data_IF_779263629727
#
_entry.id   IF_779263629727
#
_cell.length_a   1.000
_cell.length_b   1.000
_cell.length_c   1.000
_cell.angle_alpha   90.00
_cell.angle_beta   90.00
_cell.angle_gamma   90.00
#
_symmetry.space_group_name_H-M   'P 1'
#
loop_
_entity.id
_entity.type
_entity.pdbx_description
1 polymer ?
#
# COMPACT_ATOMS: atom_id res chain seq x y z
N UNK A 1 16.96 19.74 -4.57
CA UNK A 1 15.24 19.12 -4.43
C UNK A 1 15.37 18.49 -3.31
N UNK A 2 14.33 19.01 -1.92
CA UNK A 2 14.15 18.29 -0.89
C UNK A 2 12.92 17.43 -1.20
N UNK A 3 13.27 16.30 -0.90
CA UNK A 3 12.23 14.79 -0.89
C UNK A 3 11.28 15.09 0.85
N UNK A 4 10.39 14.80 0.01
CA UNK A 4 9.32 14.78 1.06
C UNK A 4 9.31 13.65 2.48
N UNK A 5 9.81 12.67 2.00
CA UNK A 5 9.82 11.22 2.46
C UNK A 5 11.29 11.12 2.72
N UNK A 6 12.43 10.90 3.85
CA UNK A 6 13.23 9.95 4.45
C UNK A 6 13.55 8.62 4.43
N UNK A 7 12.47 7.75 4.00
CA UNK A 7 12.43 6.36 4.45
C UNK A 7 13.56 5.87 3.58
N UNK A 8 14.00 4.85 4.24
CA UNK A 8 15.49 4.27 3.69
C UNK A 8 14.33 3.42 2.62
N UNK A 9 15.57 3.34 1.25
CA UNK A 9 15.03 2.36 0.12
C UNK A 9 15.79 1.59 -0.26
N UNK A 10 15.44 -0.04 -0.98
CA UNK A 10 16.14 -0.89 -1.45
C UNK A 10 16.27 -0.88 -2.76
N UNK A 11 17.55 -1.20 -3.74
CA UNK A 11 16.98 -1.08 -5.43
C UNK A 11 17.55 -2.89 -5.27
N UNK A 12 16.57 -3.39 -5.97
CA UNK A 12 16.67 -4.80 -5.99
C UNK A 12 16.23 -5.08 -7.42
N UNK A 13 17.72 -5.45 -8.45
CA UNK A 13 17.30 -4.86 -9.93
C UNK A 13 16.75 -3.48 -10.14
N UNK A 14 15.59 -3.65 -10.91
CA UNK A 14 14.25 -2.89 -11.44
C UNK A 14 13.07 -3.01 -10.42
N UNK A 15 13.34 -3.76 -9.05
CA UNK A 15 12.51 -3.44 -7.79
C UNK A 15 13.08 -2.54 -6.95
N UNK A 16 12.15 -1.57 -6.73
CA UNK A 16 12.70 -0.44 -5.45
C UNK A 16 12.14 -0.81 -4.32
N UNK A 17 12.53 -1.22 -3.21
CA UNK A 17 11.69 -2.04 -1.93
C UNK A 17 11.63 -0.89 -1.08
N UNK A 18 10.85 -0.96 -0.26
CA UNK A 18 10.59 0.14 1.30
C UNK A 18 11.07 -0.89 2.04
N UNK A 19 11.41 -0.55 3.39
CA UNK A 19 11.55 -1.22 4.20
C UNK A 19 10.49 -2.29 5.07
N UNK A 20 10.97 -3.15 5.80
CA UNK A 20 9.84 -3.61 6.91
C UNK A 20 9.41 -3.05 7.81
N UNK A 21 8.45 -3.19 7.79
CA UNK A 21 7.42 -2.39 8.64
C UNK A 21 6.27 -3.11 9.49
N UNK A 22 5.95 -2.79 10.44
CA UNK A 22 5.26 -3.17 11.62
C UNK A 22 3.72 -2.29 11.14
N UNK A 23 2.79 -2.44 10.28
CA UNK A 23 1.52 -1.52 10.81
C UNK A 23 1.35 -1.43 12.11
N UNK A 24 0.55 -0.11 12.42
CA UNK A 24 0.03 -0.34 13.42
C UNK A 24 -1.65 0.13 13.29
N UNK A 25 -2.50 -0.83 13.52
CA UNK A 25 -4.03 -0.69 13.94
C UNK A 25 -4.41 0.78 14.15
N UNK A 26 -4.67 1.99 13.53
CA UNK A 26 -5.12 3.20 13.95
C UNK A 26 -6.46 3.28 14.73
N UNK A 27 -6.91 2.67 14.88
CA UNK A 27 -8.71 2.78 14.65
C UNK A 27 -8.75 1.93 16.11
N UNK A 28 -7.80 1.07 16.65
CA UNK A 28 -7.87 0.72 17.99
C UNK A 28 -7.90 1.87 18.59
N UNK A 29 -7.51 2.80 18.84
CA UNK A 29 -7.35 4.57 19.37
C UNK A 29 -8.46 5.11 19.31
N UNK A 30 -9.78 4.74 18.23
CA UNK A 30 -10.50 5.98 17.82
C UNK A 30 -11.87 5.44 18.82
N UNK A 31 -12.52 6.25 19.00
CA UNK A 31 -14.17 6.04 19.69
C UNK A 31 -15.13 6.23 18.26
N UNK A 32 -15.81 5.08 18.09
CA UNK A 32 -16.93 5.48 17.09
C UNK A 32 -18.03 5.29 17.79
N UNK A 33 -19.14 6.62 18.10
CA UNK A 33 -20.68 6.35 18.75
C UNK A 33 -21.09 5.50 18.01
N UNK A 34 -21.73 4.08 18.38
CA UNK A 34 -22.52 3.26 17.55
C UNK A 34 -21.87 2.89 16.16
N UNK A 35 -20.71 2.56 16.09
CA UNK A 35 -19.78 2.07 14.79
C UNK A 35 -19.25 0.87 15.43
N UNK A 36 -18.80 -0.10 15.21
CA UNK A 36 -18.25 -1.64 15.35
C UNK A 36 -17.59 -1.56 13.74
N UNK A 37 -16.65 -2.14 13.64
CA UNK A 37 -15.88 -2.16 12.94
C UNK A 37 -14.83 -3.68 12.75
N UNK A 38 -14.94 -4.08 11.64
CA UNK A 38 -13.81 -5.15 11.25
C UNK A 38 -12.64 -5.08 12.11
N UNK A 39 -11.89 -3.63 11.74
CA UNK A 39 -10.41 -3.41 12.59
C UNK A 39 -10.72 -3.67 14.22
N UNK A 40 -11.83 -3.18 14.51
CA UNK A 40 -12.06 -3.83 16.26
C UNK A 40 -11.82 -5.31 16.28
N UNK A 41 -10.66 -5.58 17.69
CA UNK A 41 -10.33 -6.75 17.47
C UNK A 41 -11.88 -7.77 17.65
N UNK A 42 -12.52 -7.28 18.46
CA UNK A 42 -13.87 -8.02 19.36
C UNK A 42 -15.44 -8.23 18.18
N UNK A 43 -15.39 -7.17 17.35
CA UNK A 43 -15.95 -7.18 16.27
C UNK A 43 -15.60 -8.30 14.97
N UNK A 44 -13.94 -8.08 15.48
CA UNK A 44 -13.71 -8.97 14.05
C UNK A 44 -13.46 -10.77 14.18
N UNK A 45 -13.41 -10.93 16.07
CA UNK A 45 -13.69 -12.36 16.72
C UNK A 45 -15.35 -12.30 16.35
N UNK A 46 -16.30 -12.11 16.38
CA UNK A 46 -17.44 -11.95 16.28
C UNK A 46 -18.26 -12.36 14.66
N UNK A 47 -16.91 -12.05 13.72
CA UNK A 47 -17.32 -12.47 11.97
C UNK A 47 -16.69 -13.63 12.07
N UNK A 48 -15.71 -13.92 12.54
CA UNK A 48 -15.04 -14.94 12.63
C UNK A 48 -13.36 -14.72 12.30
N UNK A 49 -12.91 -13.40 12.33
CA UNK A 49 -11.47 -12.99 11.88
C UNK A 49 -10.63 -13.65 13.48
N UNK A 50 -9.65 -13.66 13.24
CA UNK A 50 -8.71 -14.00 14.04
C UNK A 50 -8.74 -12.95 14.98
N UNK A 51 -8.20 -11.77 14.18
CA UNK A 51 -8.29 -10.21 15.09
C UNK A 51 -8.42 -9.16 13.97
N UNK A 52 -8.34 -8.00 14.18
CA UNK A 52 -8.74 -6.91 13.69
C UNK A 52 -7.89 -6.79 12.41
N UNK A 53 -8.30 -6.50 11.56
CA UNK A 53 -7.15 -6.51 10.36
C UNK A 53 -6.79 -5.13 10.43
N UNK A 54 -5.13 -4.64 9.68
CA UNK A 54 -5.17 -3.21 9.52
C UNK A 54 -5.78 -2.98 8.58
N UNK A 55 -6.22 -1.42 8.83
CA UNK A 55 -6.75 -0.43 7.51
C UNK A 55 -6.08 -0.22 6.11
N UNK A 56 -6.59 -0.45 5.43
CA UNK A 56 -6.38 -0.03 3.26
C UNK A 56 -5.35 0.88 3.56
N UNK A 57 -5.97 1.64 4.38
CA UNK A 57 -5.11 3.32 3.63
C UNK A 57 -3.69 2.94 4.60
N UNK A 58 -3.21 2.39 5.43
CA UNK A 58 -2.50 2.51 5.93
C UNK A 58 -1.19 1.12 5.31
N UNK A 59 -1.82 0.61 4.54
CA UNK A 59 -0.76 0.09 3.39
C UNK A 59 -0.65 0.93 2.28
N UNK A 60 -1.50 1.81 1.71
CA UNK A 60 -1.04 2.81 0.47
C UNK A 60 -0.19 3.97 1.42
N UNK A 61 0.16 3.86 2.86
CA UNK A 61 0.87 4.90 2.84
C UNK A 61 2.41 4.74 2.75
N UNK A 62 2.80 3.25 2.64
CA UNK A 62 3.86 2.62 1.73
C UNK A 62 4.79 3.00 0.78
N UNK A 63 3.66 3.20 -0.51
CA UNK A 63 3.83 3.74 -1.06
C UNK A 63 4.20 4.84 -2.06
N UNK A 64 4.05 5.47 -1.07
CA UNK A 64 4.32 6.87 -1.67
C UNK A 64 6.30 7.69 -1.01
N UNK A 65 7.05 7.47 -0.54
CA UNK A 65 8.22 7.21 -0.66
C UNK A 65 8.43 6.64 -1.86
N UNK A 66 7.79 5.42 -2.00
CA UNK A 66 8.71 4.79 -3.50
C UNK A 66 8.53 5.64 -4.65
N UNK A 67 6.83 5.81 -5.03
CA UNK A 67 6.33 6.74 -5.86
C UNK A 67 7.19 8.15 -6.12
N UNK A 68 7.93 8.41 -5.19
CA UNK A 68 8.46 10.21 -4.61
C UNK A 68 9.51 9.82 -5.16
N UNK A 69 10.42 8.62 -4.84
CA UNK A 69 11.66 8.65 -5.62
C UNK A 69 11.81 8.05 -7.05
N UNK A 70 10.83 7.45 -7.76
CA UNK A 70 10.85 7.05 -8.99
C UNK A 70 10.37 8.63 -9.54
N UNK A 71 9.46 9.27 -9.20
CA UNK A 71 9.00 10.25 -10.44
C UNK A 71 8.92 11.79 -9.63
N UNK A 72 9.34 11.37 -8.26
CA UNK A 72 9.84 13.42 -7.78
C UNK A 72 8.59 13.72 -6.85
N UNK A 73 8.43 14.77 -7.04
CA UNK A 73 7.31 15.86 -7.03
C UNK A 73 6.09 15.31 -7.73
N UNK A 74 6.33 15.38 -8.86
CA UNK A 74 5.49 15.05 -9.93
C UNK A 74 4.13 13.88 -9.17
N UNK A 75 4.60 12.77 -9.06
CA UNK A 75 4.53 11.92 -8.03
C UNK A 75 3.45 12.54 -7.10
N UNK A 76 3.79 13.17 -6.15
CA UNK A 76 3.09 14.08 -4.80
C UNK A 76 2.09 15.20 -5.52
N UNK A 77 2.21 15.15 -6.76
CA UNK A 77 1.21 16.27 -7.44
C UNK A 77 0.47 15.37 -8.60
N UNK A 78 0.61 14.37 -8.97
CA UNK A 78 -0.26 14.12 -10.20
C UNK A 78 -0.17 11.79 -9.84
N UNK A 79 0.44 11.67 -8.84
CA UNK A 79 0.05 10.07 -8.51
C UNK A 79 -0.96 9.51 -8.36
N UNK A 80 -1.21 8.44 -8.69
CA UNK A 80 -2.55 7.45 -8.59
C UNK A 80 -2.03 6.22 -8.15
N UNK A 81 -2.26 5.65 -7.00
CA UNK A 81 -2.07 4.38 -7.05
C UNK A 81 -3.42 3.45 -6.67
N UNK A 82 -3.34 2.04 -7.34
CA UNK A 82 -4.94 1.15 -7.17
C UNK A 82 -4.20 0.22 -6.94
N UNK A 83 -5.49 -1.04 -5.95
CA UNK A 83 -4.74 -1.69 -5.27
C UNK A 83 -6.07 -3.00 -5.34
N UNK A 84 -5.50 -4.09 -5.20
CA UNK A 84 -6.05 -4.97 -4.74
C UNK A 84 -6.16 -5.52 -3.35
N UNK A 85 -6.56 -5.80 -2.49
CA UNK A 85 -6.06 -6.16 -1.22
C UNK A 85 -6.51 -8.11 -1.37
N UNK A 86 -5.86 -8.87 -0.88
CA UNK A 86 -5.05 -10.19 -1.48
C UNK A 86 -5.49 -10.78 0.09
N UNK A 87 -4.75 -10.12 0.93
CA UNK A 87 -4.56 -11.14 2.32
C UNK A 87 -4.68 -9.59 3.27
N UNK A 88 -5.48 -10.23 4.22
CA UNK A 88 -5.23 -9.25 5.79
C UNK A 88 -4.14 -8.96 6.33
N UNK A 89 -3.76 -8.21 6.85
CA UNK A 89 -2.45 -8.32 7.73
C UNK A 89 -3.13 -7.70 9.36
N UNK A 90 -2.02 -8.12 10.49
CA UNK A 90 -2.60 -7.81 11.51
C UNK A 90 -1.65 -7.08 12.48
N UNK A 91 -2.12 -6.74 13.19
CA UNK A 91 -1.18 -6.00 14.11
C UNK A 91 0.09 -6.94 14.98
N UNK A 92 1.44 -6.14 14.37
CA UNK A 92 2.19 -7.28 14.95
C UNK A 92 3.01 -7.97 13.72
N UNK A 93 2.63 -8.38 12.32
CA UNK A 93 2.55 -8.83 11.59
C UNK A 93 4.14 -7.71 10.26
N UNK A 94 5.20 -8.08 9.66
CA UNK A 94 5.68 -7.16 9.36
C UNK A 94 5.20 -7.35 7.81
N UNK A 95 5.46 -6.15 7.21
CA UNK A 95 4.86 -5.77 5.83
C UNK A 95 6.02 -4.86 5.04
N UNK A 96 6.03 -5.37 3.66
CA UNK A 96 6.98 -4.42 2.97
C UNK A 96 6.61 -4.10 1.81
N UNK A 97 6.76 -3.05 1.25
CA UNK A 97 6.04 -2.24 -0.19
C UNK A 97 6.91 -2.85 -1.15
N UNK A 98 6.77 -2.89 -2.43
CA UNK A 98 8.08 -2.67 -3.41
C UNK A 98 6.86 -2.10 -4.78
N UNK A 99 8.36 -1.29 -5.86
CA UNK A 99 7.55 -1.20 -6.97
C UNK A 99 8.87 -1.14 -7.98
N UNK A 100 8.10 -1.68 -9.11
CA UNK A 100 8.89 -1.85 -10.46
C UNK A 100 8.27 -0.74 -11.27
N UNK A 101 9.17 -0.40 -12.21
CA UNK A 101 9.05 0.72 -13.15
C UNK A 101 10.09 0.32 -14.14
N UNK A 102 9.81 0.40 -15.58
CA UNK A 102 10.71 0.37 -16.76
C UNK A 102 11.16 2.02 -16.64
N UNK A 103 12.05 2.21 -17.16
CA UNK A 103 12.87 4.02 -16.88
C UNK A 103 12.46 4.65 -18.21
N UNK A 104 11.69 5.39 -17.63
CA UNK A 104 11.33 6.82 -17.80
C UNK A 104 9.61 6.29 -18.59
N UNK A 105 8.96 5.26 -17.99
CA UNK A 105 7.49 5.17 -18.19
C UNK A 105 6.87 5.67 -16.92
N UNK A 106 5.68 6.35 -17.24
CA UNK A 106 4.49 6.99 -16.27
C UNK A 106 4.00 5.97 -15.47
N UNK A 107 4.41 4.96 -15.43
CA UNK A 107 3.41 3.54 -14.75
C UNK A 107 4.22 2.55 -14.02
N UNK A 108 3.74 1.63 -13.12
CA UNK A 108 4.80 0.96 -12.45
C UNK A 108 3.46 -0.23 -11.66
N UNK A 109 4.08 -0.99 -11.31
CA UNK A 109 3.50 -2.10 -10.38
C UNK A 109 3.94 -1.88 -9.34
N UNK A 110 3.13 -2.05 -8.13
CA UNK A 110 3.15 -2.02 -6.86
C UNK A 110 2.75 -3.62 -6.58
N UNK A 111 3.34 -3.82 -5.39
CA UNK A 111 3.07 -4.83 -4.27
C UNK A 111 3.50 -4.87 -2.84
N UNK A 112 2.59 -5.45 -2.32
CA UNK A 112 3.27 -5.90 -0.64
C UNK A 112 3.29 -7.52 -0.31
N UNK A 113 4.48 -7.60 0.42
CA UNK A 113 3.97 -9.13 0.99
C UNK A 113 4.59 -8.91 2.75
N UNK A 114 3.76 -9.75 2.95
CA UNK A 114 4.54 -10.50 4.34
C UNK A 114 5.78 -11.38 4.45
N UNK A 115 6.55 -11.41 5.45
CA UNK A 115 7.81 -11.78 5.21
C UNK A 115 8.17 -13.15 4.86
N UNK A 116 7.05 -13.69 4.89
CA UNK A 116 6.72 -15.01 4.34
C UNK A 116 6.49 -15.19 2.88
N UNK A 117 6.13 -14.31 2.65
CA UNK A 117 6.14 -14.66 0.86
C UNK A 117 4.75 -14.13 0.81
N UNK A 118 3.35 -14.16 1.72
CA UNK A 118 2.25 -13.79 1.30
C UNK A 118 1.64 -11.84 0.80
N UNK A 119 1.55 -12.43 -0.55
CA UNK A 119 0.86 -11.59 -0.78
C UNK A 119 -0.20 -10.31 -0.55
N UNK A 120 -0.40 -8.83 0.08
CA UNK A 120 -0.94 -8.43 0.74
C UNK A 120 -1.63 -7.82 0.05
N UNK A 121 -1.42 -6.92 -1.23
CA UNK A 121 -2.18 -6.56 -2.13
C UNK A 121 -0.85 -6.30 -3.51
N UNK A 122 -1.82 -6.02 -4.16
CA UNK A 122 -1.26 -5.71 -5.91
C UNK A 122 -1.93 -4.84 -6.51
N UNK A 123 -1.04 -3.91 -7.33
CA UNK A 123 -1.68 -3.35 -8.18
C UNK A 123 -0.71 -2.02 -9.17
N UNK A 124 -0.90 -0.88 -9.17
CA UNK A 124 -0.26 0.13 -9.80
C UNK A 124 -0.46 1.07 -9.65
N UNK A 125 0.56 1.86 -10.17
CA UNK A 125 1.19 3.55 -9.47
C UNK A 125 0.93 4.02 -10.69
N UNK A 126 0.96 5.46 -10.88
CA UNK A 126 1.05 6.27 -11.87
C UNK A 126 1.22 7.65 -11.74
N UNK A 127 1.72 7.92 -12.70
CA UNK A 127 1.60 9.85 -13.11
C UNK A 127 1.41 10.53 -14.29
N UNK A 128 0.26 11.40 -14.09
CA UNK A 128 0.05 11.70 -15.18
C UNK A 128 -1.22 11.79 -15.97
N UNK A 129 -1.56 12.86 -17.06
CA UNK A 129 -3.49 12.45 -17.79
C UNK A 129 -3.09 11.47 -18.55
N UNK A 130 -2.41 10.78 -18.79
CA UNK A 130 -1.87 9.89 -20.11
C UNK A 130 -1.22 8.75 -19.70
N UNK A 131 -1.29 8.06 -18.60
CA UNK A 131 -1.02 6.95 -18.03
C UNK A 131 -2.37 6.04 -18.33
N UNK A 132 -1.77 4.63 -18.63
CA UNK A 132 -2.47 3.28 -18.83
C UNK A 132 -3.78 3.35 -17.84
N UNK A 133 -4.61 2.39 -18.26
CA UNK A 133 -5.31 2.09 -17.34
C UNK A 133 -4.97 1.37 -16.18
N UNK A 134 -5.51 2.29 -14.58
CA UNK A 134 -4.91 1.34 -13.61
C UNK A 134 -5.24 -0.09 -12.83
N UNK A 135 -5.08 -0.42 -11.95
CA UNK A 135 -5.11 -1.69 -11.51
C UNK A 135 -7.14 -2.15 -11.33
N UNK A 136 -7.78 -0.86 -10.42
CA UNK A 136 -8.97 -0.65 -10.62
C UNK A 136 -9.66 -0.59 -12.10
N UNK A 137 -9.46 0.38 -12.73
CA UNK A 137 -9.69 0.75 -14.17
C UNK A 137 -10.03 -0.68 -14.97
N UNK A 138 -9.06 -1.52 -15.03
CA UNK A 138 -8.99 -2.62 -15.52
C UNK A 138 -10.42 -3.82 -14.99
N UNK A 139 -10.06 -3.28 -13.49
CA UNK A 139 -11.06 -4.06 -12.93
C UNK A 139 -12.74 -4.16 -13.38
N UNK A 140 -12.67 -2.89 -13.18
CA UNK A 140 -14.22 -2.61 -13.92
C UNK A 140 -14.73 -2.43 -15.22
N UNK A 141 -13.41 -2.96 -16.21
CA UNK A 141 -13.92 -3.34 -17.75
C UNK A 141 -14.25 -4.62 -17.64
N UNK A 142 -14.00 -5.24 -16.63
CA UNK A 142 -14.20 -6.94 -16.91
C UNK A 142 -15.87 -7.49 -16.83
#
# INVERSE_FOLDING_TARGET
MTRAFDTPLETIGQVLAGPWRKPVNMLLTQSYDDHLSIHDDAMANKLGFKAGPIEGPTHFSQFAPLGEAIWGERFLAEGCLSAHYRNMVLEGEDVRAFIEREPGEDHARIWATKRDGTEVLKGTASIGPHAPPSALDLRLNE
#
